data_IF_350179863721
#
_entry.id   IF_350179863721
#
_cell.length_a   1.000
_cell.length_b   1.000
_cell.length_c   1.000
_cell.angle_alpha   90.00
_cell.angle_beta   90.00
_cell.angle_gamma   90.00
#
_symmetry.space_group_name_H-M   'P 1'
#
loop_
_entity.id
_entity.type
_entity.pdbx_description
1 polymer ?
#
# COMPACT_ATOMS: atom_id res chain seq x y z
N UNK A 1 -15.59 10.68 22.98
CA UNK A 1 -14.94 10.47 21.18
C UNK A 1 -15.01 9.51 20.68
N UNK A 2 -15.82 8.87 19.52
CA UNK A 2 -15.95 7.54 18.99
C UNK A 2 -14.66 6.63 18.94
N UNK A 3 -13.85 6.09 19.64
CA UNK A 3 -13.04 4.98 19.60
C UNK A 3 -12.40 4.40 18.02
N UNK A 4 -11.74 5.10 17.04
CA UNK A 4 -11.83 4.50 16.13
C UNK A 4 -11.18 2.86 15.50
N UNK A 5 -10.81 3.08 17.24
CA UNK A 5 -10.57 1.25 16.98
C UNK A 5 -11.53 0.35 17.11
N UNK A 6 -12.57 0.52 17.62
CA UNK A 6 -14.06 0.18 18.13
C UNK A 6 -15.17 -0.10 16.70
N UNK A 7 -14.61 1.22 15.94
CA UNK A 7 -15.15 1.47 14.60
C UNK A 7 -14.61 0.72 13.71
N UNK A 8 -13.11 0.33 13.44
CA UNK A 8 -12.73 -0.88 12.41
C UNK A 8 -13.18 -1.95 12.87
N UNK A 9 -12.81 -2.09 14.21
CA UNK A 9 -13.21 -3.82 14.56
C UNK A 9 -14.87 -3.90 14.31
N UNK A 10 -15.76 -2.88 14.08
CA UNK A 10 -17.16 -3.28 13.52
C UNK A 10 -17.87 -3.55 12.32
N UNK A 11 -16.78 -2.32 11.92
CA UNK A 11 -16.71 -2.88 9.95
C UNK A 11 -16.01 -4.08 10.02
N UNK A 12 -14.87 -4.12 10.24
CA UNK A 12 -14.36 -6.17 9.94
C UNK A 12 -15.05 -6.79 10.40
N UNK A 13 -15.64 -6.70 11.27
CA UNK A 13 -16.69 -7.87 11.32
C UNK A 13 -18.25 -7.87 10.98
N UNK A 14 -18.91 -7.33 10.78
CA UNK A 14 -19.98 -6.82 10.02
C UNK A 14 -19.81 -6.98 8.24
N UNK A 15 -18.04 -6.45 8.22
CA UNK A 15 -17.59 -7.07 6.89
C UNK A 15 -17.32 -8.64 6.62
N UNK A 16 -16.50 -9.44 7.63
CA UNK A 16 -16.74 -10.75 7.62
C UNK A 16 -17.67 -11.80 7.46
N UNK A 17 -18.89 -11.19 8.43
CA UNK A 17 -19.94 -12.11 8.67
C UNK A 17 -21.08 -11.56 6.92
N UNK A 18 -20.38 -10.74 6.63
CA UNK A 18 -21.27 -10.36 5.12
C UNK A 18 -20.95 -10.98 3.81
N UNK A 19 -19.16 -11.52 3.98
CA UNK A 19 -18.54 -11.96 3.29
C UNK A 19 -18.59 -13.63 2.91
N UNK A 20 -18.81 -14.50 4.12
CA UNK A 20 -18.28 -16.07 3.98
C UNK A 20 -17.63 -16.42 3.30
N UNK A 21 -17.46 -16.72 2.15
CA UNK A 21 -16.95 -17.62 1.20
C UNK A 21 -17.16 -16.59 0.36
N UNK A 22 -17.46 -15.17 0.09
CA UNK A 22 -17.59 -14.54 -0.97
C UNK A 22 -15.66 -14.08 -1.35
N UNK A 23 -16.25 -14.22 -3.07
CA UNK A 23 -14.67 -14.04 -3.55
C UNK A 23 -13.59 -12.64 -3.56
N UNK A 24 -12.22 -13.06 -3.53
CA UNK A 24 -11.33 -12.19 -3.46
C UNK A 24 -11.71 -10.66 -3.66
N UNK A 25 -12.41 -10.68 -5.11
CA UNK A 25 -13.07 -9.65 -6.03
C UNK A 25 -13.92 -8.90 -4.79
N UNK A 26 -14.84 -9.70 -4.46
CA UNK A 26 -15.84 -8.87 -3.88
C UNK A 26 -15.00 -7.91 -2.06
N UNK A 27 -13.98 -8.62 -1.51
CA UNK A 27 -13.56 -8.26 -0.77
C UNK A 27 -12.63 -6.78 -0.78
N UNK A 28 -12.19 -6.60 -1.90
CA UNK A 28 -11.50 -5.66 -2.47
C UNK A 28 -12.35 -4.64 -2.77
N UNK A 29 -13.78 -4.55 -3.41
CA UNK A 29 -14.36 -3.81 -3.84
C UNK A 29 -14.88 -3.40 -2.89
N UNK A 30 -14.79 -3.71 -1.27
CA UNK A 30 -15.57 -3.21 0.03
C UNK A 30 -14.45 -1.81 0.60
N UNK A 31 -14.01 -1.30 -0.51
CA UNK A 31 -13.46 -0.21 0.05
C UNK A 31 -13.16 0.50 -1.26
N UNK A 32 -14.67 1.40 -1.71
CA UNK A 32 -14.93 1.81 -2.96
C UNK A 32 -13.81 2.40 -3.62
N UNK A 33 -13.60 2.93 -4.71
CA UNK A 33 -12.75 3.34 -5.65
C UNK A 33 -13.00 4.66 -5.60
N UNK A 34 -12.21 5.69 -5.78
CA UNK A 34 -12.58 7.05 -5.07
C UNK A 34 -12.58 7.63 -6.77
N UNK A 35 -13.81 8.43 -7.09
CA UNK A 35 -13.78 9.41 -8.30
C UNK A 35 -12.61 10.17 -8.88
N UNK A 36 -11.61 9.66 -9.73
CA UNK A 36 -10.72 10.45 -9.95
C UNK A 36 -10.77 11.10 -11.51
N UNK A 37 -12.20 11.52 -11.57
CA UNK A 37 -12.46 11.91 -13.22
C UNK A 37 -11.85 13.10 -13.47
N UNK A 38 -11.69 14.28 -12.08
CA UNK A 38 -11.30 15.33 -11.93
C UNK A 38 -9.78 15.62 -12.11
N UNK A 39 -9.00 14.63 -12.17
CA UNK A 39 -7.67 14.75 -12.22
C UNK A 39 -7.04 14.29 -13.35
N UNK A 40 -6.39 14.85 -14.52
CA UNK A 40 -6.80 14.67 -15.75
C UNK A 40 -4.91 14.37 -15.75
N UNK A 41 -4.32 14.59 -15.12
CA UNK A 41 -2.77 14.55 -14.90
C UNK A 41 -2.62 13.41 -14.44
N UNK A 42 -2.68 12.27 -14.90
CA UNK A 42 -2.47 10.85 -14.34
C UNK A 42 -1.86 9.80 -14.99
N UNK A 43 -1.57 8.73 -14.50
CA UNK A 43 -1.03 7.61 -15.60
C UNK A 43 -1.45 6.39 -14.59
N UNK A 44 -2.00 5.13 -15.13
CA UNK A 44 -2.62 4.42 -13.91
C UNK A 44 -2.25 3.36 -14.42
N UNK A 45 -2.75 1.73 -13.63
CA UNK A 45 -1.83 0.64 -13.68
C UNK A 45 -0.65 -0.03 -14.62
N UNK A 46 -0.20 1.12 -13.78
CA UNK A 46 1.43 0.60 -14.13
C UNK A 46 1.90 -0.37 -13.74
N UNK A 47 2.51 -1.34 -14.63
CA UNK A 47 3.19 -3.17 -13.91
C UNK A 47 4.09 -3.02 -12.89
N UNK A 48 4.30 -3.06 -11.93
CA UNK A 48 5.62 -3.01 -11.01
C UNK A 48 5.97 -4.51 -11.09
N UNK A 49 5.59 -5.15 -10.84
CA UNK A 49 5.79 -6.83 -10.76
C UNK A 49 4.89 -7.47 -11.82
N UNK A 50 5.30 -8.74 -11.89
CA UNK A 50 4.62 -9.41 -12.87
C UNK A 50 4.23 -11.23 -12.27
N UNK A 51 4.23 -11.31 -10.90
CA UNK A 51 3.85 -12.16 -10.24
C UNK A 51 2.48 -12.46 -10.07
N UNK A 52 1.89 -10.96 -9.46
CA UNK A 52 -0.13 -11.15 -9.26
C UNK A 52 -0.23 -9.95 -10.74
N UNK A 53 -1.82 -9.92 -10.61
CA UNK A 53 -2.53 -8.93 -11.46
C UNK A 53 -2.43 -7.56 -10.46
N UNK A 54 -2.32 -7.64 -8.93
CA UNK A 54 -2.21 -6.94 -8.08
C UNK A 54 -0.81 -6.10 -7.45
N UNK A 55 0.09 -6.24 -8.76
CA UNK A 55 1.09 -5.27 -8.52
C UNK A 55 1.38 -4.41 -9.65
N UNK A 56 0.94 -3.64 -9.72
CA UNK A 56 0.43 -2.12 -10.22
C UNK A 56 -0.24 -0.56 -9.43
N UNK A 57 0.23 0.28 -9.86
CA UNK A 57 0.54 1.62 -9.32
C UNK A 57 -0.19 2.60 -10.44
N UNK A 58 -0.55 3.76 -9.50
CA UNK A 58 -1.28 4.93 -10.24
C UNK A 58 -0.25 5.92 -10.07
N UNK A 59 0.13 6.83 -10.76
CA UNK A 59 0.75 7.92 -10.39
C UNK A 59 -0.34 9.00 -11.15
N UNK A 60 -0.32 10.48 -9.75
CA UNK A 60 -0.97 11.50 -9.84
C UNK A 60 0.09 12.63 -10.08
N UNK A 61 -0.21 13.51 -10.71
CA UNK A 61 0.70 14.89 -11.36
C UNK A 61 0.67 16.27 -11.25
N UNK A 62 1.15 16.75 -10.08
CA UNK A 62 0.33 17.95 -9.97
C UNK A 62 1.08 18.57 -11.42
N UNK A 63 -0.75 20.04 -11.77
CA UNK A 63 -0.53 20.20 -13.13
C UNK A 63 0.37 21.37 -13.24
N UNK A 64 0.92 22.30 -12.51
CA UNK A 64 1.58 23.20 -12.96
C UNK A 64 2.96 23.12 -13.83
N UNK A 65 3.82 22.14 -13.33
CA UNK A 65 5.57 21.84 -12.97
C UNK A 65 5.22 20.88 -14.40
N UNK A 66 6.64 20.82 -14.46
CA UNK A 66 7.57 19.57 -15.59
C UNK A 66 8.25 18.52 -14.74
N UNK A 67 8.34 18.74 -13.65
CA UNK A 67 8.93 17.71 -12.44
C UNK A 67 10.72 17.91 -12.71
N UNK A 68 11.51 17.12 -12.07
CA UNK A 68 11.24 15.95 -11.34
C UNK A 68 10.59 16.08 -9.90
N UNK A 69 9.35 15.20 -9.67
CA UNK A 69 8.79 15.91 -8.45
C UNK A 69 9.13 14.56 -7.71
N UNK A 70 8.89 15.21 -6.13
CA UNK A 70 9.24 14.55 -5.43
C UNK A 70 7.76 13.19 -5.22
N UNK A 71 8.04 12.14 -4.39
CA UNK A 71 6.80 10.99 -4.81
C UNK A 71 6.51 10.95 -3.28
N UNK A 72 4.97 11.01 -3.03
CA UNK A 72 4.23 10.59 -2.11
C UNK A 72 3.61 9.25 -2.52
N UNK A 73 3.89 8.14 -1.91
CA UNK A 73 3.55 6.76 -2.13
C UNK A 73 2.51 6.62 -1.27
N UNK A 74 1.34 6.25 -0.95
CA UNK A 74 0.41 5.63 -0.11
C UNK A 74 0.34 4.03 -0.62
N UNK A 75 0.44 3.21 1.07
CA UNK A 75 0.14 2.19 0.87
C UNK A 75 -0.91 2.07 2.06
N UNK A 76 -2.29 1.25 0.95
CA UNK A 76 -3.39 1.30 1.28
C UNK A 76 -3.71 0.38 2.48
N UNK A 77 -4.81 0.69 3.89
CA UNK A 77 -4.81 -0.31 5.05
C UNK A 77 -6.12 -1.40 4.06
N UNK A 78 -6.86 -2.56 4.69
CA UNK A 78 -7.68 -3.70 4.93
C UNK A 78 -7.42 -4.37 5.61
N UNK A 79 -6.42 -4.22 7.03
CA UNK A 79 -6.04 -5.40 7.31
C UNK A 79 -5.57 -7.12 6.42
N UNK A 80 -4.73 -6.34 5.41
CA UNK A 80 -4.20 -6.86 4.68
C UNK A 80 -5.33 -8.11 3.76
N UNK A 81 -6.44 -8.18 3.98
CA UNK A 81 -7.51 -8.79 3.17
C UNK A 81 -8.74 -7.67 2.01
N UNK A 82 -8.25 -6.57 2.78
CA UNK A 82 -9.78 -5.57 1.97
C UNK A 82 -9.01 -4.70 1.64
N UNK A 83 -9.85 -3.72 0.57
CA UNK A 83 -8.81 -2.45 -0.34
C UNK A 83 -8.26 -2.63 -1.18
N UNK A 84 -7.95 -1.80 -1.71
CA UNK A 84 -7.15 -1.58 -3.76
C UNK A 84 -6.38 -0.36 -3.71
N UNK A 85 -5.77 0.04 -4.40
CA UNK A 85 -5.23 1.14 -4.59
C UNK A 85 -6.08 1.87 -5.07
N UNK A 86 -6.01 3.55 -5.19
CA UNK A 86 -6.78 4.35 -5.39
C UNK A 86 -8.72 4.29 -5.15
N UNK A 87 -7.99 4.02 -3.86
CA UNK A 87 -9.79 4.00 -2.73
C UNK A 87 -10.27 5.28 -2.19
N UNK A 88 -11.20 5.06 -1.82
CA UNK A 88 -11.57 6.74 -1.38
C UNK A 88 -10.40 6.88 -0.17
N UNK A 89 -9.29 6.11 0.38
CA UNK A 89 -8.52 6.33 1.62
C UNK A 89 -7.09 7.27 0.87
N UNK A 90 -7.00 6.97 -0.05
CA UNK A 90 -6.08 7.80 -0.92
C UNK A 90 -6.47 9.16 -1.55
N UNK A 91 -7.99 9.43 -1.41
CA UNK A 91 -8.38 11.05 -1.81
C UNK A 91 -7.68 12.16 -1.00
N UNK A 92 -7.46 11.86 0.62
CA UNK A 92 -6.90 13.26 1.02
C UNK A 92 -5.14 13.28 0.80
N UNK A 93 -4.79 12.04 0.23
CA UNK A 93 -3.14 12.28 0.05
C UNK A 93 -3.15 12.97 -1.28
N UNK A 94 -4.28 13.38 -2.05
CA UNK A 94 -3.92 14.22 -3.53
C UNK A 94 -3.96 15.83 -3.13
N UNK A 95 -4.08 16.14 -1.84
CA UNK A 95 -3.64 17.22 -1.35
C UNK A 95 -1.90 17.61 -1.72
N UNK A 96 -1.45 16.69 -1.88
CA UNK A 96 0.14 16.72 -2.12
C UNK A 96 0.18 17.15 -3.18
N UNK A 97 -0.42 17.27 -4.21
CA UNK A 97 -0.47 17.67 -5.71
C UNK A 97 -0.12 19.17 -5.96
N UNK A 98 -0.80 20.11 -4.66
CA UNK A 98 -0.74 21.47 -4.36
C UNK A 98 0.36 21.83 -4.27
N UNK A 99 1.13 20.95 -3.05
CA UNK A 99 2.41 21.05 -2.68
C UNK A 99 3.75 20.59 -3.89
N UNK A 100 3.41 20.54 -4.48
CA UNK A 100 4.37 19.97 -6.26
C UNK A 100 5.06 18.67 -5.63
N UNK A 101 4.48 17.33 -5.43
CA UNK A 101 4.32 16.12 -5.10
C UNK A 101 3.84 15.69 -6.17
N UNK A 102 4.19 14.53 -6.61
CA UNK A 102 3.37 12.97 -7.16
C UNK A 102 2.88 12.37 -6.16
N UNK A 103 1.65 12.07 -6.23
CA UNK A 103 0.80 11.33 -5.52
C UNK A 103 0.84 10.30 -6.44
N UNK A 104 1.04 8.85 -5.80
CA UNK A 104 1.33 7.42 -5.73
C UNK A 104 0.28 6.61 -5.15
N UNK A 105 -0.45 5.83 -5.63
CA UNK A 105 -1.34 4.67 -5.23
C UNK A 105 -0.67 3.41 -5.31
N UNK A 106 -0.33 2.15 -4.57
CA UNK A 106 0.51 1.45 -4.70
C UNK A 106 -0.85 0.09 -4.17
N UNK A 107 -0.97 -0.90 -5.13
CA UNK A 107 -1.59 -1.80 -4.85
C UNK A 107 -0.54 -3.35 -4.50
N UNK A 108 -0.97 -4.20 -4.18
CA UNK A 108 -0.28 -5.38 -3.48
C UNK A 108 -1.13 -6.04 -3.42
N UNK A 109 -0.99 -7.47 -2.88
CA UNK A 109 -1.75 -8.63 -3.40
C UNK A 109 -2.55 -9.26 -1.46
N UNK A 110 -3.19 -9.32 -1.65
CA UNK A 110 -4.63 -9.11 -0.51
C UNK A 110 -4.26 -10.79 -0.14
N UNK A 111 -4.38 -10.82 1.11
CA UNK A 111 -4.79 -12.50 1.76
C UNK A 111 -6.13 -13.34 1.23
N UNK A 112 -6.62 -14.23 0.85
CA UNK A 112 -5.65 -15.37 0.63
C UNK A 112 -5.13 -15.61 -0.38
N UNK A 113 -4.52 -14.65 -1.37
CA UNK A 113 -4.13 -14.86 -2.71
C UNK A 113 -2.62 -14.64 -2.92
N UNK A 114 -2.05 -14.08 -1.62
CA UNK A 114 -1.02 -13.47 -1.29
C UNK A 114 -0.75 -13.63 0.15
N UNK A 115 -0.06 -14.17 1.15
CA UNK A 115 0.55 -14.23 2.25
C UNK A 115 1.48 -13.68 2.57
N UNK A 116 2.17 -13.08 3.87
CA UNK A 116 3.08 -12.99 4.74
C UNK A 116 4.39 -13.98 4.16
N UNK A 117 5.71 -13.83 3.64
CA UNK A 117 6.43 -12.13 3.28
C UNK A 117 5.66 -11.24 1.80
N UNK A 118 4.93 -11.65 1.11
CA UNK A 118 4.62 -11.71 -0.44
C UNK A 118 4.19 -9.93 -0.39
N UNK A 119 3.41 -9.09 0.47
CA UNK A 119 2.81 -7.77 0.23
C UNK A 119 4.06 -7.04 0.53
N UNK A 120 4.69 -7.36 2.09
CA UNK A 120 6.22 -6.85 2.02
C UNK A 120 7.17 -6.23 0.87
N UNK A 121 7.08 -7.50 0.11
CA UNK A 121 8.15 -7.91 -1.03
C UNK A 121 7.62 -6.56 -1.91
N UNK A 122 6.34 -6.55 -1.99
CA UNK A 122 5.66 -6.46 -3.32
C UNK A 122 5.97 -4.35 -3.24
N UNK A 123 5.67 -4.31 -2.15
CA UNK A 123 6.01 -2.51 -1.67
C UNK A 123 7.44 -2.29 -1.77
N UNK A 124 8.44 -3.01 -1.32
CA UNK A 124 9.73 -2.53 -1.54
C UNK A 124 9.89 -2.50 -3.23
N UNK A 125 9.16 -3.95 -4.09
CA UNK A 125 9.74 -3.63 -5.27
C UNK A 125 8.91 -2.62 -5.74
N UNK A 126 7.55 -1.80 -5.42
CA UNK A 126 7.13 -0.51 -5.99
C UNK A 126 7.92 0.30 -5.98
N UNK A 127 8.69 0.61 -4.61
CA UNK A 127 9.93 1.69 -4.71
C UNK A 127 11.02 1.56 -5.47
N UNK A 128 11.56 0.18 -5.71
CA UNK A 128 12.50 -0.01 -6.63
C UNK A 128 12.17 0.41 -8.09
N UNK A 129 10.74 0.06 -8.43
CA UNK A 129 10.39 0.41 -9.53
C UNK A 129 10.43 1.50 -9.90
N UNK A 130 9.79 2.61 -9.00
CA UNK A 130 10.11 3.93 -9.35
C UNK A 130 11.50 5.07 -9.34
N UNK A 131 12.32 4.28 -8.94
CA UNK A 131 13.86 4.85 -8.88
C UNK A 131 14.70 4.19 -10.06
N UNK A 132 13.95 3.27 -10.42
CA UNK A 132 14.64 2.58 -11.66
C UNK A 132 14.10 3.49 -12.79
N UNK A 133 13.01 3.72 -12.76
CA UNK A 133 11.86 4.52 -13.53
C UNK A 133 11.69 5.76 -14.00
N UNK A 134 12.50 6.37 -12.85
CA UNK A 134 12.41 8.05 -12.27
C UNK A 134 12.36 9.01 -13.47
N UNK A 135 13.77 9.02 -14.46
CA UNK A 135 13.15 9.75 -15.22
C UNK A 135 11.82 9.42 -16.32
N UNK A 136 11.77 8.17 -16.64
CA UNK A 136 10.46 8.04 -17.26
C UNK A 136 9.26 8.65 -17.05
N UNK A 137 8.98 8.63 -15.59
CA UNK A 137 7.71 8.47 -14.45
C UNK A 137 8.00 10.20 -14.39
N UNK A 138 9.12 11.35 -14.68
CA UNK A 138 9.31 11.93 -13.94
C UNK A 138 9.47 12.67 -12.52
N UNK A 139 9.69 11.59 -11.68
CA UNK A 139 9.71 11.66 -10.34
C UNK A 139 11.28 11.89 -10.02
N UNK A 140 11.49 12.26 -8.47
CA UNK A 140 12.92 12.59 -8.01
C UNK A 140 13.41 11.05 -7.16
N UNK A 141 13.99 10.45 -7.36
CA UNK A 141 14.33 9.00 -6.99
C UNK A 141 15.23 9.39 -5.82
N UNK A 142 15.45 10.42 -5.03
CA UNK A 142 15.90 10.93 -3.58
C UNK A 142 15.18 11.17 -2.91
N UNK A 143 13.76 11.81 -3.40
CA UNK A 143 12.74 12.27 -2.45
C UNK A 143 11.30 10.80 -2.55
N UNK A 144 11.34 10.30 -1.96
CA UNK A 144 10.52 8.98 -2.09
C UNK A 144 9.73 8.97 -0.57
N UNK A 145 8.67 9.67 -0.43
CA UNK A 145 7.96 9.50 0.95
C UNK A 145 7.09 8.35 0.78
N UNK A 146 6.79 7.09 1.62
CA UNK A 146 5.92 6.12 2.15
C UNK A 146 5.07 6.79 3.44
N UNK A 147 3.77 6.48 3.21
CA UNK A 147 2.75 6.83 3.67
C UNK A 147 1.99 5.72 3.62
N UNK A 148 1.41 4.94 5.13
CA UNK A 148 0.57 3.46 5.49
C UNK A 148 -0.47 4.09 6.13
N UNK A 149 -1.87 3.68 6.30
CA UNK A 149 -2.20 3.83 7.33
C UNK A 149 -3.29 2.45 7.76
N UNK A 150 -2.99 2.01 9.13
CA UNK A 150 -3.32 0.19 9.56
C UNK A 150 -2.38 -0.71 8.71
N UNK A 151 -3.07 -1.64 8.25
CA UNK A 151 -2.33 -2.96 7.62
C UNK A 151 -1.15 -1.96 6.62
N UNK A 152 -1.55 -1.00 5.80
CA UNK A 152 -0.59 -0.38 5.18
C UNK A 152 0.62 0.61 5.64
N UNK A 153 0.28 1.16 6.94
CA UNK A 153 1.43 1.30 7.62
C UNK A 153 2.34 0.31 8.29
N UNK A 154 2.01 -0.98 8.67
CA UNK A 154 3.03 -2.05 9.02
C UNK A 154 3.66 -2.58 8.19
N UNK A 155 3.25 -2.89 6.52
CA UNK A 155 3.89 -2.94 5.35
C UNK A 155 4.61 -1.94 4.82
N UNK A 156 4.12 -1.11 4.89
CA UNK A 156 4.93 0.68 4.86
C UNK A 156 6.33 0.53 6.01
N UNK A 157 5.94 0.19 6.97
CA UNK A 157 6.90 0.40 7.84
C UNK A 157 8.11 -1.15 8.19
N UNK A 158 7.80 -2.33 7.44
CA UNK A 158 8.59 -3.37 7.78
C UNK A 158 8.95 -3.53 5.91
N UNK A 159 8.71 -2.53 5.40
CA UNK A 159 9.76 -2.45 4.35
C UNK A 159 10.51 -1.49 4.09
N UNK A 160 10.72 -0.27 4.74
CA UNK A 160 11.52 0.40 5.22
C UNK A 160 12.63 -0.08 5.62
N UNK A 161 11.99 -0.73 7.36
CA UNK A 161 13.14 -1.20 8.19
C UNK A 161 14.14 -2.34 7.68
N UNK A 162 13.04 -2.89 6.84
CA UNK A 162 13.77 -4.41 6.34
C UNK A 162 14.75 -3.97 4.81
N UNK A 163 14.75 -2.61 4.43
CA UNK A 163 15.88 -2.24 2.93
C UNK A 163 16.76 -2.32 2.71
N UNK A 164 17.03 -3.27 2.01
CA UNK A 164 18.16 -3.33 1.31
C UNK A 164 19.21 -4.27 2.48
N UNK A 165 18.78 -4.83 3.50
CA UNK A 165 19.49 -6.06 4.01
C UNK A 165 19.49 -7.22 4.11
N UNK A 166 18.91 -7.49 2.61
CA UNK A 166 18.75 -9.37 2.17
C UNK A 166 17.26 -9.86 2.63
N UNK A 167 16.94 -9.55 3.84
CA UNK A 167 15.84 -9.78 4.63
C UNK A 167 14.91 -9.20 3.72
N UNK A 168 13.62 -10.19 3.63
CA UNK A 168 12.38 -9.92 2.75
C UNK A 168 12.80 -9.19 1.32
N UNK A 169 13.78 -9.92 0.83
CA UNK A 169 13.99 -9.33 -0.61
C UNK A 169 14.44 -10.30 -1.50
N UNK A 170 13.49 -11.42 -1.16
CA UNK A 170 13.96 -12.79 -2.15
C UNK A 170 13.77 -12.60 -3.77
N UNK A 171 13.00 -11.83 -3.92
CA UNK A 171 12.33 -11.21 -5.98
C UNK A 171 12.17 -10.12 -5.49
N UNK A 172 13.24 -9.40 -6.50
CA UNK A 172 13.68 -7.92 -6.58
C UNK A 172 12.68 -7.85 -7.91
N UNK A 173 12.05 -8.18 -8.62
CA UNK A 173 11.64 -7.96 -9.67
C UNK A 173 12.46 -7.43 -10.92
N UNK A 174 13.58 -7.39 -10.70
CA UNK A 174 14.47 -7.23 -11.93
C UNK A 174 15.37 -5.60 -11.68
N UNK A 175 14.47 -5.40 -10.64
CA UNK A 175 14.96 -4.13 -10.13
C UNK A 175 16.25 -4.12 -8.74
N UNK A 176 17.31 -4.98 -9.04
CA UNK A 176 18.12 -5.27 -7.97
C UNK A 176 19.26 -4.16 -7.87
N UNK A 177 19.39 -3.70 -8.84
CA UNK A 177 20.63 -2.31 -8.24
C UNK A 177 19.63 -1.07 -7.92
N UNK A 178 18.76 -1.08 -7.47
CA UNK A 178 17.87 0.30 -7.05
C UNK A 178 17.22 -0.25 -5.51
N UNK A 179 17.56 0.72 -4.10
CA UNK A 179 17.47 0.79 -3.38
C UNK A 179 15.95 1.12 -2.91
N UNK A 180 15.25 0.17 -1.91
CA UNK A 180 14.20 -0.16 -1.58
C UNK A 180 13.73 0.94 -0.26
N UNK A 181 14.53 1.42 0.04
CA UNK A 181 14.59 2.54 1.53
C UNK A 181 14.06 3.81 0.90
N UNK A 182 12.87 4.06 1.56
CA UNK A 182 12.40 5.19 1.34
C UNK A 182 12.89 6.47 2.33
N UNK A 183 12.88 7.82 1.98
CA UNK A 183 13.20 8.97 2.25
C UNK A 183 12.73 9.37 3.58
N UNK A 184 11.37 9.20 3.61
CA UNK A 184 10.47 9.43 4.54
C UNK A 184 9.61 8.35 5.00
N UNK A 185 8.99 8.43 5.77
CA UNK A 185 8.25 7.44 6.24
C UNK A 185 7.04 8.62 7.42
N UNK A 186 5.60 8.03 6.50
CA UNK A 186 4.59 8.53 7.87
C UNK A 186 3.57 7.17 7.98
N UNK A 187 3.50 7.06 9.41
CA UNK A 187 2.98 5.73 9.50
C UNK A 187 1.51 6.41 10.63
N UNK A 188 0.07 5.41 10.01
CA UNK A 188 -0.92 6.14 10.49
C UNK A 188 -1.48 5.05 11.34
N UNK A 189 -1.56 4.81 12.74
CA UNK A 189 -2.74 3.52 13.51
C UNK A 189 -2.09 2.35 12.70
N UNK A 190 -1.09 2.20 12.37
CA UNK A 190 -0.32 0.70 12.39
C UNK A 190 -0.27 0.06 13.75
N UNK A 191 -0.48 -1.11 13.47
CA UNK A 191 -0.02 -2.59 14.16
C UNK A 191 1.37 -3.32 14.12
N UNK A 192 2.22 -2.88 15.15
CA UNK A 192 3.58 -2.93 15.50
C UNK A 192 3.71 -3.72 16.10
N UNK A 193 3.11 -3.99 16.95
CA UNK A 193 3.38 -5.12 18.22
C UNK A 193 2.16 -6.32 18.82
N UNK A 194 1.88 -6.90 17.83
CA UNK A 194 0.69 -7.95 18.20
C UNK A 194 0.73 -8.78 20.06
N UNK A 195 1.83 -8.87 20.58
CA UNK A 195 2.22 -9.53 21.43
C UNK A 195 1.77 -8.49 22.76
N UNK A 196 1.98 -7.29 22.84
CA UNK A 196 2.27 -6.22 23.62
C UNK A 196 0.58 -5.17 23.54
N UNK A 197 0.28 -5.31 22.42
CA UNK A 197 -0.78 -4.23 21.98
C UNK A 197 -2.45 -4.72 22.40
N UNK A 198 -2.13 -6.13 22.86
CA UNK A 198 -3.50 -6.93 22.79
C UNK A 198 -3.82 -7.46 21.01
N UNK A 199 -4.78 -8.07 21.00
CA UNK A 199 -4.93 -8.13 19.35
C UNK A 199 -6.13 -7.23 18.92
N UNK A 200 -6.16 -6.53 18.32
CA UNK A 200 -6.88 -5.78 18.00
C UNK A 200 -7.81 -6.14 16.92
N UNK A 201 -6.93 -7.37 16.18
CA UNK A 201 -8.18 -7.62 14.92
C UNK A 201 -8.08 -9.39 15.53
N UNK A 202 -9.48 -9.54 15.02
CA UNK A 202 -9.48 -10.78 14.89
C UNK A 202 -8.36 -12.22 14.51
N UNK A 203 -8.70 -13.49 15.24
CA UNK A 203 -7.52 -14.21 14.83
C UNK A 203 -7.52 -14.59 13.97
N UNK A 204 -8.75 -14.56 12.62
CA UNK A 204 -8.78 -15.28 11.37
C UNK A 204 -7.65 -14.17 10.90
N UNK A 205 -7.87 -13.01 10.80
CA UNK A 205 -6.97 -11.83 9.99
C UNK A 205 -6.02 -12.17 9.96
N UNK A 206 -5.02 -12.33 11.23
CA UNK A 206 -3.52 -12.39 11.39
C UNK A 206 -3.53 -13.72 10.76
N UNK A 207 -3.95 -14.69 11.12
CA UNK A 207 -4.07 -16.34 9.97
C UNK A 207 -3.86 -16.74 9.05
N UNK A 208 -4.50 -15.35 8.17
CA UNK A 208 -4.75 -14.80 6.76
C UNK A 208 -3.77 -14.72 6.18
N UNK A 209 -3.14 -13.64 6.62
CA UNK A 209 -1.80 -12.53 6.82
C UNK A 209 -0.64 -13.35 6.80
N UNK A 210 -0.43 -14.48 7.19
CA UNK A 210 0.42 -15.11 7.97
C UNK A 210 0.59 -16.75 7.13
N UNK A 211 -0.75 -16.86 6.53
CA UNK A 211 -1.01 -18.20 5.92
C UNK A 211 -0.80 -18.96 6.83
N UNK A 212 -1.04 -19.17 8.08
CA UNK A 212 -1.18 -20.47 8.65
C UNK A 212 -2.44 -20.83 9.40
N UNK A 213 -2.79 -22.28 9.93
CA UNK A 213 -4.28 -22.93 9.83
C UNK A 213 -3.78 -23.08 11.75
N UNK A 214 -4.91 -23.11 12.42
CA UNK A 214 -4.88 -23.45 13.53
C UNK A 214 -4.43 -25.14 13.29
#
# INVERSE_FOLDING_TARGET
GMDITNIIKANIRSTADRLGDASVTTAESMIPLMDDSAYLNKITDITYGTKTDKEKLDIFYPSERNGPWPVFMEVHGGAWYFGQKKSVEFEPFLTGLKRGFACVSVGYTLSPQGHYPLPVQEIKAAVRFLRKNAEKYRIDPNRIVLWGGSAGAHLAALAAVSCDTGYLEKDLFGNDFFSAKPNALVLWYGCFDYEKNGRLLEDWVYQNFFGVSD
#
